data_IF_715817943640
#
_entry.id   IF_715817943640
#
_cell.length_a   1.000
_cell.length_b   1.000
_cell.length_c   1.000
_cell.angle_alpha   90.00
_cell.angle_beta   90.00
_cell.angle_gamma   90.00
#
_symmetry.space_group_name_H-M   'P 1'
#
loop_
_entity.id
_entity.type
_entity.pdbx_description
1 polymer ?
#
# COMPACT_ATOMS: atom_id res chain seq x y z
N UNK A 1 -25.22 10.40 -5.90
CA UNK A 1 -24.73 9.03 -5.54
C UNK A 1 -25.97 8.43 -5.26
N UNK A 2 -26.11 6.96 -5.12
CA UNK A 2 -27.12 6.46 -4.75
C UNK A 2 -27.13 5.86 -3.37
N UNK A 3 -28.35 5.58 -2.73
CA UNK A 3 -28.36 5.14 -1.49
C UNK A 3 -27.00 4.11 -1.37
N UNK A 4 -27.36 2.94 -2.06
CA UNK A 4 -26.96 1.77 -1.97
C UNK A 4 -24.85 1.84 -2.37
N UNK A 5 -24.37 3.04 -2.98
CA UNK A 5 -23.48 3.83 -3.35
C UNK A 5 -22.49 4.18 -1.81
N UNK A 6 -23.85 4.90 -1.77
CA UNK A 6 -23.35 5.99 -0.15
C UNK A 6 -23.12 4.91 1.08
N UNK A 7 -23.77 3.90 1.25
CA UNK A 7 -23.79 2.08 2.17
C UNK A 7 -22.44 1.78 1.90
N UNK A 8 -21.93 1.45 0.59
CA UNK A 8 -20.74 0.62 0.71
C UNK A 8 -19.21 1.88 1.07
N UNK A 9 -19.38 3.24 0.49
CA UNK A 9 -18.45 4.21 0.69
C UNK A 9 -18.40 4.47 2.49
N UNK A 10 -19.63 4.13 3.41
CA UNK A 10 -19.69 4.16 4.55
C UNK A 10 -19.27 2.66 5.33
N UNK A 11 -19.31 1.71 4.78
CA UNK A 11 -18.51 0.39 5.08
C UNK A 11 -17.39 0.42 4.79
N UNK A 12 -16.56 1.02 3.57
CA UNK A 12 -15.20 1.04 3.58
C UNK A 12 -14.88 2.40 4.85
N UNK A 13 -15.14 2.94 4.97
CA UNK A 13 -14.70 3.97 6.32
C UNK A 13 -15.10 3.71 7.57
N UNK A 14 -16.01 2.73 8.10
CA UNK A 14 -15.97 1.71 8.88
C UNK A 14 -14.81 0.85 9.28
N UNK A 15 -14.27 0.30 7.96
CA UNK A 15 -13.30 -0.73 7.71
C UNK A 15 -11.91 0.11 8.29
N UNK A 16 -11.51 1.33 7.68
CA UNK A 16 -10.23 2.24 7.69
C UNK A 16 -10.35 2.28 9.20
N UNK A 17 -11.57 3.01 10.11
CA UNK A 17 -11.58 3.42 10.94
C UNK A 17 -11.07 2.12 12.47
N UNK A 18 -11.24 0.85 11.24
CA UNK A 18 -10.46 -0.35 12.45
C UNK A 18 -9.67 -0.86 11.96
N UNK A 19 -8.96 -0.16 11.47
CA UNK A 19 -7.19 -1.20 11.06
C UNK A 19 -6.29 -0.03 12.82
N UNK A 20 -5.18 -0.94 12.35
CA UNK A 20 -5.01 -1.86 12.03
C UNK A 20 -5.94 -2.85 13.79
N UNK A 21 -5.83 -4.39 13.32
CA UNK A 21 -7.10 -4.70 14.18
C UNK A 21 -6.79 -4.93 15.71
N UNK A 22 -7.32 -4.86 16.45
CA UNK A 22 -7.46 -5.30 18.20
C UNK A 22 -6.46 -6.49 18.24
N UNK A 23 -6.73 -7.55 17.12
CA UNK A 23 -5.92 -8.84 16.92
C UNK A 23 -4.24 -8.42 17.30
N UNK A 24 -4.35 -7.36 16.79
CA UNK A 24 -2.69 -7.42 16.28
C UNK A 24 -2.10 -6.57 17.54
N UNK A 25 -2.72 -5.70 18.44
CA UNK A 25 -3.13 -5.26 19.68
C UNK A 25 -2.39 -6.52 20.72
N UNK A 26 -2.74 -7.13 20.85
CA UNK A 26 -3.15 -8.37 21.47
C UNK A 26 -1.75 -8.92 21.44
N UNK A 27 -0.84 -9.08 20.22
CA UNK A 27 0.43 -9.48 19.58
C UNK A 27 1.32 -8.31 20.18
N UNK A 28 0.88 -7.53 20.55
CA UNK A 28 2.66 -6.55 21.07
C UNK A 28 2.58 -6.70 22.32
N UNK A 29 3.95 -6.89 22.40
CA UNK A 29 4.51 -7.19 23.76
C UNK A 29 5.54 -6.34 23.98
N UNK A 30 5.52 -5.36 23.43
CA UNK A 30 6.38 -4.08 24.16
C UNK A 30 5.41 -2.61 24.47
N UNK A 31 5.46 -1.93 25.32
CA UNK A 31 5.23 -0.62 25.02
C UNK A 31 5.24 0.21 23.96
N UNK A 32 6.70 0.37 23.00
CA UNK A 32 6.82 1.04 22.44
C UNK A 32 5.79 0.23 21.22
N UNK A 33 5.86 -0.73 20.63
CA UNK A 33 4.89 -1.35 19.43
C UNK A 33 3.14 -0.90 20.08
N UNK A 34 2.90 -0.78 21.03
CA UNK A 34 1.85 -0.76 21.56
C UNK A 34 0.92 0.89 21.14
N UNK A 35 2.31 1.78 21.08
CA UNK A 35 2.50 2.97 20.84
C UNK A 35 2.41 3.07 19.40
N UNK A 36 3.43 2.21 18.82
CA UNK A 36 3.02 2.34 17.27
C UNK A 36 1.96 2.12 16.70
N UNK A 37 1.73 1.14 17.33
CA UNK A 37 -0.11 0.58 16.70
C UNK A 37 -1.22 1.56 17.35
N UNK A 38 -0.70 2.43 17.91
CA UNK A 38 -2.61 3.33 18.31
C UNK A 38 -1.89 4.41 17.84
N UNK A 39 -0.72 5.06 16.82
CA UNK A 39 -0.37 5.65 16.07
C UNK A 39 -0.40 5.27 14.62
N UNK A 40 -0.90 4.58 14.58
CA UNK A 40 -1.34 4.27 13.09
C UNK A 40 -2.88 3.90 13.17
N UNK A 41 -3.09 3.30 14.04
CA UNK A 41 -4.67 2.82 14.26
C UNK A 41 -5.18 5.02 13.96
N UNK A 42 -5.13 5.76 15.46
CA UNK A 42 -5.16 7.40 15.37
C UNK A 42 -4.94 7.60 13.64
N UNK A 43 -4.05 7.69 12.71
CA UNK A 43 -3.95 8.00 11.48
C UNK A 43 -4.92 6.94 10.83
N UNK A 44 -5.57 6.37 10.93
CA UNK A 44 -6.82 5.48 10.11
C UNK A 44 -7.93 6.11 10.51
N UNK A 45 -8.34 6.23 11.70
CA UNK A 45 -9.76 7.23 11.97
C UNK A 45 -9.35 8.42 11.91
N UNK A 46 -8.09 9.14 11.14
CA UNK A 46 -8.68 10.27 10.31
C UNK A 46 -8.64 10.28 8.62
N UNK A 47 -8.02 9.20 8.32
CA UNK A 47 -8.48 8.33 7.02
C UNK A 47 -9.67 8.43 6.71
N UNK A 48 -10.17 7.70 7.68
CA UNK A 48 -12.05 7.40 7.55
C UNK A 48 -12.39 8.50 7.68
N UNK A 49 -12.27 9.45 8.52
CA UNK A 49 -12.84 10.51 8.50
C UNK A 49 -12.69 11.93 7.28
N UNK A 50 -11.66 11.89 6.72
CA UNK A 50 -11.33 12.82 5.83
C UNK A 50 -12.11 11.89 4.00
N UNK A 51 -11.93 10.50 4.62
CA UNK A 51 -12.75 9.50 3.43
C UNK A 51 -14.72 9.99 3.62
N UNK A 52 -15.11 10.12 4.57
CA UNK A 52 -16.86 10.70 4.95
C UNK A 52 -16.90 12.04 4.64
N UNK A 53 -15.66 12.39 4.72
CA UNK A 53 -15.95 14.39 4.25
C UNK A 53 -16.16 14.00 2.43
N UNK A 54 -15.32 13.78 2.13
CA UNK A 54 -14.91 13.76 0.35
C UNK A 54 -15.63 13.29 -0.24
N UNK A 55 -16.32 11.80 0.62
CA UNK A 55 -17.21 11.34 -0.40
C UNK A 55 -18.34 10.66 -0.35
N UNK A 56 -18.57 11.09 1.00
CA UNK A 56 -20.38 10.73 1.61
C UNK A 56 -21.24 12.32 1.82
N UNK A 57 -20.23 13.15 2.14
CA UNK A 57 -20.57 14.68 2.67
C UNK A 57 -20.51 15.18 1.12
N UNK A 58 -19.95 14.40 0.87
CA UNK A 58 -19.26 15.81 -0.64
C UNK A 58 -18.72 16.99 -0.09
N UNK A 59 -17.89 17.15 0.71
CA UNK A 59 -17.54 18.58 1.44
C UNK A 59 -15.72 18.23 1.59
N UNK A 60 -15.11 19.06 1.57
CA UNK A 60 -13.70 19.10 1.66
C UNK A 60 -13.32 19.04 3.24
N UNK A 61 -12.40 18.25 3.32
CA UNK A 61 -12.21 17.74 4.54
C UNK A 61 -11.70 18.74 5.30
N UNK A 62 -12.07 19.81 6.42
CA UNK A 62 -11.57 20.93 6.46
C UNK A 62 -9.87 20.98 7.39
N UNK A 63 -9.44 21.82 6.81
CA UNK A 63 -7.69 21.86 7.26
C UNK A 63 -7.89 22.53 8.49
N UNK A 64 -8.32 23.57 8.82
CA UNK A 64 -8.15 24.44 10.30
C UNK A 64 -8.73 23.25 12.00
N UNK A 65 -9.66 22.37 11.31
CA UNK A 65 -10.79 21.93 12.56
C UNK A 65 -9.29 20.59 12.21
N UNK A 66 -9.26 20.18 11.40
CA UNK A 66 -7.87 18.91 11.75
C UNK A 66 -6.26 19.22 12.02
N UNK A 67 -5.89 20.53 11.74
CA UNK A 67 -4.83 21.12 12.45
C UNK A 67 -4.81 21.73 13.50
N UNK A 68 -6.09 22.05 14.40
CA UNK A 68 -6.46 21.93 15.65
C UNK A 68 -6.08 20.80 16.56
N UNK A 69 -6.09 19.33 16.44
CA UNK A 69 -5.56 18.74 16.54
C UNK A 69 -4.03 18.53 16.75
N UNK A 70 -3.72 18.27 18.53
CA UNK A 70 -2.58 18.89 18.48
C UNK A 70 -1.37 17.71 17.54
N UNK A 71 -2.00 15.97 17.39
CA UNK A 71 -1.45 15.67 16.68
C UNK A 71 -1.03 15.38 15.41
N UNK A 72 -1.79 16.49 14.33
CA UNK A 72 -2.21 16.71 13.11
C UNK A 72 -0.71 18.02 12.63
N UNK A 73 -0.02 17.26 12.22
CA UNK A 73 1.22 18.40 11.35
C UNK A 73 0.55 18.39 9.71
N UNK A 74 0.38 20.35 9.38
CA UNK A 74 0.19 20.16 7.77
C UNK A 74 0.60 18.92 7.13
N UNK A 75 2.00 18.19 7.39
CA UNK A 75 2.40 17.43 6.21
C UNK A 75 1.65 15.87 6.96
N UNK A 76 1.02 15.77 7.84
CA UNK A 76 0.56 14.22 8.14
C UNK A 76 -1.17 14.84 7.61
N UNK A 77 -1.28 15.61 7.64
CA UNK A 77 -2.97 16.07 6.67
C UNK A 77 -2.55 15.83 5.80
N UNK A 78 -1.49 16.59 4.85
CA UNK A 78 -1.70 16.07 3.13
C UNK A 78 -1.25 14.94 2.88
N UNK A 79 -0.83 13.76 4.03
CA UNK A 79 -0.88 12.58 3.41
C UNK A 79 -1.81 11.60 3.98
N UNK A 80 -2.38 12.32 4.97
CA UNK A 80 -4.24 11.58 5.31
C UNK A 80 -4.60 11.96 3.89
N UNK A 81 -4.88 12.96 3.21
CA UNK A 81 -5.79 13.47 1.86
C UNK A 81 -5.01 12.61 0.36
N UNK A 82 -3.82 12.39 0.74
CA UNK A 82 -3.12 11.90 -0.46
C UNK A 82 -3.70 10.09 -0.40
N UNK A 83 -3.56 9.71 0.68
CA UNK A 83 -3.92 8.27 0.75
C UNK A 83 -5.34 8.03 0.90
N UNK A 84 -6.08 8.95 1.47
CA UNK A 84 -7.25 8.67 0.63
C UNK A 84 -7.90 9.12 -0.35
N UNK A 85 -7.38 9.75 -1.39
CA UNK A 85 -7.41 9.95 -2.89
C UNK A 85 -6.91 8.80 -3.41
N UNK A 86 -5.66 8.24 -3.22
CA UNK A 86 -4.83 6.89 -3.25
C UNK A 86 -6.04 5.79 -3.41
N UNK A 87 -6.69 5.66 -2.04
CA UNK A 87 -7.89 4.77 -1.59
C UNK A 87 -9.06 4.63 -2.62
N UNK A 88 -9.54 5.63 -3.00
CA UNK A 88 -10.58 5.71 -3.70
C UNK A 88 -10.47 5.59 -4.92
N UNK A 89 -8.98 5.85 -5.85
CA UNK A 89 -8.36 5.21 -6.93
C UNK A 89 -8.33 3.81 -6.66
N UNK A 90 -8.43 3.12 -6.11
CA UNK A 90 -7.79 1.71 -5.73
C UNK A 90 -9.36 0.87 -5.73
N UNK A 91 -9.90 1.88 -5.04
CA UNK A 91 -11.55 1.16 -4.85
C UNK A 91 -12.21 0.76 -6.46
N UNK A 92 -12.02 2.12 -7.16
CA UNK A 92 -12.73 2.17 -8.40
C UNK A 92 -11.69 1.26 -9.67
N UNK A 93 -10.53 1.48 -9.50
CA UNK A 93 -9.79 0.35 -10.29
C UNK A 93 -10.18 -1.36 -9.82
N UNK A 94 -10.70 -1.33 -8.33
CA UNK A 94 -10.80 -2.58 -8.08
C UNK A 94 -12.23 -3.02 -8.73
N UNK A 95 -13.49 -2.34 -8.57
CA UNK A 95 -14.50 -1.97 -9.23
C UNK A 95 -14.51 -2.82 -10.65
N UNK A 96 -13.83 -2.48 -11.45
CA UNK A 96 -13.77 -2.57 -12.93
C UNK A 96 -12.73 -3.79 -12.80
N UNK A 97 -11.70 -4.41 -12.12
CA UNK A 97 -10.55 -4.83 -12.43
C UNK A 97 -11.56 -6.75 -11.78
N UNK A 98 -12.33 -6.40 -11.08
CA UNK A 98 -12.12 -8.01 -10.70
C UNK A 98 -12.87 -8.68 -11.21
N UNK A 99 -13.50 -8.77 -12.00
CA UNK A 99 -14.00 -9.66 -12.92
C UNK A 99 -12.83 -10.40 -13.71
N UNK A 100 -12.15 -9.64 -13.84
CA UNK A 100 -10.49 -9.97 -14.92
C UNK A 100 -9.30 -10.98 -13.43
N UNK A 101 -9.15 -10.44 -12.21
CA UNK A 101 -8.53 -10.78 -10.97
C UNK A 101 -9.08 -12.21 -11.14
N UNK A 102 -10.66 -12.51 -10.52
CA UNK A 102 -11.62 -13.74 -10.53
C UNK A 102 -10.63 -14.66 -11.39
N UNK A 103 -11.16 -14.46 -13.20
CA UNK A 103 -10.79 -15.35 -14.15
C UNK A 103 -9.80 -15.26 -14.10
N UNK A 104 -8.38 -15.09 -13.87
CA UNK A 104 -7.45 -15.04 -14.28
C UNK A 104 -7.10 -16.31 -12.64
N UNK A 105 -7.43 -15.79 -11.56
CA UNK A 105 -7.77 -17.05 -10.26
C UNK A 105 -8.00 -18.23 -10.79
N UNK A 106 -9.06 -18.70 -11.97
CA UNK A 106 -10.12 -19.32 -12.40
C UNK A 106 -9.15 -20.18 -13.32
N UNK A 107 -8.30 -19.34 -13.96
CA UNK A 107 -7.75 -19.77 -15.42
C UNK A 107 -6.32 -19.14 -15.55
N UNK A 108 -5.27 -18.76 -14.90
CA UNK A 108 -4.09 -18.27 -15.08
C UNK A 108 -3.64 -18.12 -16.72
N UNK A 109 -4.29 -19.05 -17.76
CA UNK A 109 -3.45 -19.31 -18.77
C UNK A 109 -4.29 -18.15 -19.57
N UNK A 110 -5.63 -17.79 -19.44
CA UNK A 110 -6.83 -17.05 -20.00
C UNK A 110 -6.34 -15.48 -20.49
N UNK A 111 -5.91 -15.01 -19.86
CA UNK A 111 -5.49 -13.53 -19.86
C UNK A 111 -3.85 -13.51 -20.04
N UNK A 112 -2.49 -14.34 -19.45
CA UNK A 112 -1.51 -13.94 -19.33
C UNK A 112 -1.00 -15.16 -20.14
N UNK A 113 -0.24 -14.53 -21.19
CA UNK A 113 0.73 -15.24 -22.19
C UNK A 113 1.65 -16.12 -21.36
N UNK A 114 1.45 -17.54 -21.93
CA UNK A 114 2.09 -19.01 -21.69
C UNK A 114 3.82 -18.32 -21.15
N UNK A 115 4.53 -17.59 -21.92
CA UNK A 115 5.66 -16.87 -22.06
C UNK A 115 5.81 -16.53 -20.17
N UNK A 116 4.83 -15.63 -19.90
CA UNK A 116 4.97 -15.04 -18.86
C UNK A 116 4.41 -15.89 -17.41
N UNK A 117 3.55 -16.99 -17.70
CA UNK A 117 3.37 -18.16 -16.64
C UNK A 117 4.18 -18.30 -15.77
N UNK A 118 5.32 -18.86 -16.01
CA UNK A 118 6.56 -18.99 -15.37
C UNK A 118 7.13 -18.08 -14.23
N UNK A 119 6.74 -16.71 -14.96
CA UNK A 119 6.63 -15.76 -13.41
C UNK A 119 5.78 -15.47 -12.34
N UNK A 120 4.19 -15.66 -13.40
CA UNK A 120 3.19 -15.64 -12.30
C UNK A 120 3.20 -16.79 -10.93
N UNK A 121 3.61 -18.22 -11.10
CA UNK A 121 3.62 -19.08 -10.12
C UNK A 121 4.95 -18.86 -9.37
N UNK A 122 5.80 -18.16 -10.01
CA UNK A 122 7.57 -17.75 -9.23
C UNK A 122 6.71 -16.56 -7.83
N UNK A 123 5.60 -15.86 -8.33
CA UNK A 123 5.50 -14.39 -7.59
C UNK A 123 4.38 -14.60 -6.94
N UNK A 124 3.25 -16.27 -7.53
CA UNK A 124 1.74 -16.13 -6.92
C UNK A 124 1.93 -18.06 -6.51
N UNK A 125 1.83 -18.16 -5.31
CA UNK A 125 2.00 -19.46 -4.73
C UNK A 125 1.24 -20.50 -5.37
N UNK A 126 1.55 -21.71 -5.89
CA UNK A 126 0.24 -22.42 -6.40
C UNK A 126 -0.73 -22.72 -5.41
N UNK A 127 -0.87 -22.64 -4.28
CA UNK A 127 -1.46 -22.76 -3.03
C UNK A 127 -2.65 -21.84 -3.06
N UNK A 128 -2.30 -20.72 -3.70
CA UNK A 128 -3.40 -19.30 -4.38
C UNK A 128 -4.59 -19.67 -5.14
N UNK A 129 -3.86 -20.52 -6.35
CA UNK A 129 -4.79 -20.73 -7.74
C UNK A 129 -5.41 -22.19 -7.34
N UNK A 130 -4.46 -22.84 -6.50
CA UNK A 130 -5.65 -24.56 -6.31
C UNK A 130 -6.70 -23.86 -5.41
N UNK A 131 -6.78 -23.14 -4.86
CA UNK A 131 -8.11 -22.54 -3.72
C UNK A 131 -9.22 -22.05 -4.94
N UNK A 132 -10.45 -22.14 -4.19
CA UNK A 132 -11.52 -21.35 -4.77
C UNK A 132 -11.01 -20.02 -4.78
N UNK A 133 -11.39 -19.18 -5.72
CA UNK A 133 -11.66 -17.43 -5.65
C UNK A 133 -12.24 -17.06 -4.22
N UNK A 134 -11.23 -16.55 -3.67
CA UNK A 134 -11.89 -16.30 -1.74
C UNK A 134 -12.91 -15.15 -1.86
N UNK A 135 -13.08 -14.19 -2.71
CA UNK A 135 -14.19 -12.78 -3.01
C UNK A 135 -15.37 -13.16 -3.37
N UNK A 136 -16.29 -12.41 -2.92
CA UNK A 136 -17.87 -12.49 -3.25
C UNK A 136 -18.06 -11.57 -4.19
N UNK A 137 -17.46 -10.21 -3.49
CA UNK A 137 -17.18 -9.24 -4.33
C UNK A 137 -16.12 -8.37 -4.69
N UNK A 138 -16.25 -7.13 -5.60
CA UNK A 138 -15.34 -6.22 -5.31
C UNK A 138 -14.97 -5.62 -3.95
N UNK A 139 -16.17 -5.47 -3.49
CA UNK A 139 -15.89 -4.50 -1.71
C UNK A 139 -14.75 -5.80 -1.36
N UNK A 140 -15.23 -7.23 -0.84
CA UNK A 140 -14.45 -8.10 -0.01
C UNK A 140 -13.00 -8.12 -0.76
N UNK A 141 -12.35 -7.98 -1.98
CA UNK A 141 -11.25 -7.67 -2.66
C UNK A 141 -10.85 -6.62 -2.08
N UNK A 142 -11.22 -5.67 -2.11
CA UNK A 142 -10.88 -4.05 -1.67
C UNK A 142 -10.91 -4.46 -0.50
N UNK A 143 -11.80 -4.47 0.58
CA UNK A 143 -11.10 -4.50 1.75
C UNK A 143 -9.93 -5.57 2.85
N UNK A 144 -10.07 -6.94 2.22
CA UNK A 144 -8.86 -7.54 1.77
C UNK A 144 -7.38 -6.73 1.19
N UNK A 145 -7.35 -6.26 0.47
CA UNK A 145 -6.39 -5.43 0.14
C UNK A 145 -5.84 -4.14 0.96
N UNK A 146 -6.69 -3.57 1.71
CA UNK A 146 -6.46 -2.51 2.73
C UNK A 146 -6.33 -3.07 3.85
N UNK A 147 -6.32 -4.45 4.35
CA UNK A 147 -6.42 -4.73 4.90
C UNK A 147 -4.51 -5.09 5.14
N UNK A 148 -4.44 -5.89 4.35
CA UNK A 148 -2.96 -6.62 3.59
C UNK A 148 -2.05 -5.32 3.92
N UNK A 149 -2.25 -4.13 3.60
CA UNK A 149 -1.79 -2.81 3.38
C UNK A 149 -1.41 -2.56 4.39
N UNK A 150 -2.14 -1.84 5.39
CA UNK A 150 -1.90 -1.70 6.78
C UNK A 150 -1.87 -2.60 7.93
N UNK A 151 -2.16 -3.71 7.97
CA UNK A 151 -1.56 -4.66 8.89
C UNK A 151 -0.44 -4.95 8.64
N UNK A 152 0.10 -5.66 7.61
CA UNK A 152 1.14 -6.27 6.85
C UNK A 152 2.22 -5.42 6.90
N UNK A 153 1.82 -4.11 7.20
CA UNK A 153 2.51 -3.04 7.24
C UNK A 153 3.17 -2.87 8.72
N UNK A 154 2.27 -2.91 9.70
CA UNK A 154 2.49 -2.76 10.81
C UNK A 154 3.26 -4.49 11.62
N UNK A 155 2.95 -5.27 10.72
CA UNK A 155 3.21 -6.84 11.54
C UNK A 155 5.12 -6.89 11.68
N UNK A 156 5.55 -6.09 10.65
CA UNK A 156 7.36 -5.96 10.69
C UNK A 156 7.24 -5.62 12.25
N UNK A 157 6.77 -4.50 13.16
CA UNK A 157 6.46 -4.03 14.00
C UNK A 157 7.04 -4.77 15.11
N UNK A 158 6.23 -6.06 15.08
CA UNK A 158 6.17 -7.00 15.70
C UNK A 158 7.28 -8.36 15.89
N UNK A 159 8.12 -8.02 14.56
CA UNK A 159 9.48 -8.82 14.29
C UNK A 159 9.97 -8.69 15.55
N UNK A 160 11.16 -9.70 16.27
CA UNK A 160 12.14 -9.64 17.40
C UNK A 160 13.08 -8.39 16.84
N UNK A 161 13.09 -8.65 16.01
CA UNK A 161 14.54 -7.76 14.99
C UNK A 161 14.21 -6.84 13.61
N UNK A 162 13.91 -6.06 13.09
CA UNK A 162 14.14 -5.76 12.06
C UNK A 162 14.41 -3.85 11.51
N UNK A 163 14.79 -3.96 10.52
CA UNK A 163 15.83 -2.15 10.41
C UNK A 163 15.01 -1.91 8.81
N UNK A 164 15.43 -0.52 9.19
CA UNK A 164 14.34 0.26 8.05
C UNK A 164 16.01 1.40 8.09
N UNK A 165 15.90 0.93 6.28
CA UNK A 165 17.19 1.98 5.82
C UNK A 165 16.37 3.14 5.02
N UNK A 166 15.96 4.05 5.40
CA UNK A 166 15.74 5.30 5.06
C UNK A 166 16.15 5.67 3.42
N UNK A 167 17.60 5.17 3.16
CA UNK A 167 18.52 5.59 2.17
C UNK A 167 18.01 4.71 1.34
N UNK A 168 17.88 3.15 1.34
CA UNK A 168 17.26 2.45 0.29
C UNK A 168 16.12 2.64 0.07
N UNK A 169 14.78 3.00 0.94
CA UNK A 169 13.77 3.34 0.22
C UNK A 169 13.46 4.45 -0.25
N UNK A 170 14.34 5.42 0.15
CA UNK A 170 14.36 6.44 -1.18
C UNK A 170 14.80 6.57 -2.66
N UNK A 171 15.73 6.04 -2.77
CA UNK A 171 15.79 4.94 -3.87
C UNK A 171 15.43 4.82 -4.22
N UNK A 172 14.47 3.56 -4.09
CA UNK A 172 13.60 2.37 -4.08
C UNK A 172 12.58 3.11 -4.65
N UNK A 173 11.68 4.04 -4.23
CA UNK A 173 10.54 5.35 -3.92
C UNK A 173 11.23 5.75 -5.87
N UNK A 174 12.24 6.52 -5.48
CA UNK A 174 12.77 7.59 -6.65
C UNK A 174 12.63 6.21 -8.15
N UNK A 175 13.73 5.03 -8.30
CA UNK A 175 13.29 4.21 -9.10
C UNK A 175 11.89 3.90 -9.14
N UNK A 176 10.48 3.61 -8.62
CA UNK A 176 9.30 3.28 -8.81
C UNK A 176 8.63 4.68 -9.52
N UNK A 177 8.86 6.10 -9.21
CA UNK A 177 7.94 7.00 -9.69
C UNK A 177 8.57 6.80 -10.92
N UNK A 178 9.76 7.03 -11.82
CA UNK A 178 10.39 6.86 -12.82
C UNK A 178 9.43 5.88 -13.42
N UNK A 179 9.67 4.68 -12.75
CA UNK A 179 8.35 3.61 -13.71
C UNK A 179 7.61 3.93 -14.17
N UNK A 180 6.65 4.36 -12.97
CA UNK A 180 5.25 4.76 -13.19
C UNK A 180 4.91 5.97 -13.93
N UNK A 181 5.87 6.63 -13.93
CA UNK A 181 5.92 7.81 -14.92
C UNK A 181 5.86 7.56 -16.17
N UNK A 182 6.62 6.37 -16.67
CA UNK A 182 7.07 6.29 -17.97
C UNK A 182 6.14 5.21 -18.29
N UNK A 183 5.40 4.38 -17.23
CA UNK A 183 4.00 3.40 -17.53
C UNK A 183 2.66 4.52 -17.74
N UNK A 184 2.90 5.72 -17.18
CA UNK A 184 1.60 6.80 -17.77
C UNK A 184 1.64 6.96 -19.33
N UNK A 185 2.86 7.26 -19.42
CA UNK A 185 2.79 7.76 -20.77
C UNK A 185 2.79 6.90 -21.73
N UNK A 186 2.81 5.14 -21.64
CA UNK A 186 2.22 4.47 -22.09
C UNK A 186 0.63 3.77 -21.71
N UNK A 187 0.11 4.88 -21.02
CA UNK A 187 -1.49 4.21 -21.02
C UNK A 187 -1.28 3.56 -19.65
N UNK A 188 -0.43 3.60 -18.81
CA UNK A 188 -0.41 2.96 -17.46
C UNK A 188 -0.01 1.73 -17.32
N UNK A 189 0.65 0.82 -18.77
CA UNK A 189 1.20 0.04 -18.63
C UNK A 189 2.45 -0.42 -18.96
N UNK A 190 2.91 -0.90 -17.46
CA UNK A 190 4.56 -0.75 -17.04
C UNK A 190 5.32 -1.54 -18.40
N UNK A 191 6.55 -0.20 -18.02
CA UNK A 191 7.63 -1.04 -18.97
C UNK A 191 8.69 -2.44 -18.61
N UNK A 192 9.21 -2.95 -19.63
CA UNK A 192 10.02 -3.75 -19.26
C UNK A 192 11.29 -3.55 -19.21
N UNK A 193 11.33 -3.38 -17.78
CA UNK A 193 12.93 -3.33 -17.13
C UNK A 193 13.85 -3.41 -17.57
N UNK A 194 15.01 -3.01 -17.59
CA UNK A 194 16.61 -3.72 -17.82
C UNK A 194 17.17 -4.71 -16.86
N UNK A 195 17.53 -5.66 -16.89
CA UNK A 195 18.36 -6.40 -16.09
C UNK A 195 19.14 -5.67 -14.70
N UNK A 196 19.80 -4.88 -15.20
CA UNK A 196 19.99 -4.24 -14.36
C UNK A 196 19.49 -3.20 -13.60
N UNK A 197 17.98 -2.47 -13.70
CA UNK A 197 17.34 -1.64 -13.24
C UNK A 197 16.45 -2.71 -12.30
N UNK A 198 16.52 -3.89 -12.95
CA UNK A 198 15.60 -4.87 -11.63
C UNK A 198 16.44 -5.24 -10.66
N UNK A 199 17.48 -5.50 -10.96
CA UNK A 199 18.06 -5.56 -9.80
C UNK A 199 18.62 -4.58 -8.53
N UNK A 200 18.95 -3.60 -8.97
CA UNK A 200 19.02 -2.30 -8.40
C UNK A 200 17.27 -2.23 -7.92
N UNK A 201 16.36 -2.58 -8.48
CA UNK A 201 14.94 -2.33 -7.53
C UNK A 201 15.15 -3.18 -6.72
N UNK A 202 15.12 -4.43 -6.84
CA UNK A 202 14.86 -5.69 -6.41
C UNK A 202 16.02 -5.02 -4.78
N UNK A 203 17.23 -4.53 -4.90
CA UNK A 203 17.78 -4.04 -3.82
C UNK A 203 17.47 -3.18 -2.89
N UNK A 204 17.15 -2.17 -3.50
CA UNK A 204 16.37 -0.95 -3.00
C UNK A 204 14.93 -1.26 -2.04
N UNK A 205 14.82 -1.94 -2.70
CA UNK A 205 13.36 -2.66 -1.91
C UNK A 205 12.73 -3.24 -1.00
N UNK A 206 14.41 -4.33 -1.31
CA UNK A 206 14.50 -5.53 -0.12
C UNK A 206 13.79 -6.66 -0.44
N UNK A 207 13.79 -7.18 -1.70
CA UNK A 207 13.24 -7.97 -2.73
C UNK A 207 12.96 -9.50 -1.92
N UNK A 208 13.65 -9.58 -0.97
CA UNK A 208 13.26 -10.66 -0.08
C UNK A 208 12.23 -10.69 1.06
N UNK A 209 11.38 -9.26 1.34
CA UNK A 209 10.74 -9.19 2.19
C UNK A 209 9.34 -8.66 1.39
N UNK A 210 9.38 -9.23 0.27
CA UNK A 210 8.30 -8.90 -0.82
C UNK A 210 7.56 -10.47 -0.74
N UNK A 211 6.54 -10.41 -0.33
CA UNK A 211 5.40 -11.48 -0.43
C UNK A 211 4.60 -11.33 -1.28
N UNK A 212 3.78 -12.24 -1.47
CA UNK A 212 2.30 -12.32 -2.58
C UNK A 212 1.50 -11.19 -1.75
N UNK A 213 0.80 -10.27 -2.89
CA UNK A 213 -0.60 -9.48 -2.00
C UNK A 213 -1.27 -9.29 -2.87
N UNK A 214 -2.64 -9.49 -2.67
CA UNK A 214 -3.56 -9.01 -3.62
C UNK A 214 -3.37 -7.88 -4.69
N UNK A 215 -3.32 -6.66 -3.92
CA UNK A 215 -2.63 -5.43 -4.72
C UNK A 215 -2.07 -5.59 -5.61
N UNK A 216 -0.47 -6.51 -5.51
CA UNK A 216 0.06 -7.22 -6.34
C UNK A 216 -0.48 -7.58 -7.73
N UNK A 217 -1.48 -8.90 -7.58
CA UNK A 217 -2.20 -9.67 -8.30
C UNK A 217 -3.22 -8.48 -9.12
N UNK A 218 -3.68 -7.60 -8.25
CA UNK A 218 -5.01 -6.91 -9.45
C UNK A 218 -3.84 -5.64 -10.56
N UNK A 219 -2.73 -5.50 -9.41
CA UNK A 219 -1.92 -4.32 -10.35
C UNK A 219 -1.33 -5.23 -11.66
N UNK A 220 -0.81 -6.44 -11.66
CA UNK A 220 -0.19 -6.82 -12.36
C UNK A 220 -1.25 -7.45 -13.52
N UNK A 221 -2.58 -7.72 -13.11
CA UNK A 221 -3.52 -8.53 -14.11
C UNK A 221 -4.14 -7.15 -14.60
N UNK A 222 -4.46 -5.87 -14.25
CA UNK A 222 -4.47 -4.99 -15.03
C UNK A 222 -3.70 -4.59 -16.19
N UNK A 223 -2.08 -4.59 -15.76
CA UNK A 223 -1.50 -4.73 -17.04
C UNK A 223 -1.79 -5.19 -18.12
N UNK A 224 -2.33 -6.63 -18.09
CA UNK A 224 -2.89 -7.32 -19.33
C UNK A 224 -4.45 -6.60 -19.64
N UNK A 225 -4.68 -6.90 -19.31
CA UNK A 225 -6.61 -6.05 -18.92
C UNK A 225 -6.26 -4.86 -20.22
N UNK A 226 -5.37 -4.00 -19.41
CA UNK A 226 -5.55 -2.31 -20.05
C UNK A 226 -4.93 -2.51 -21.38
N UNK A 227 -4.14 -3.01 -22.12
CA UNK A 227 -4.75 -3.52 -23.65
C UNK A 227 -5.62 -3.56 -24.63
N UNK A 228 -6.68 -4.49 -23.45
CA UNK A 228 -7.82 -4.49 -24.35
C UNK A 228 -8.94 -3.94 -23.85
N UNK A 229 -9.05 -3.11 -22.67
CA UNK A 229 -10.29 -2.33 -22.04
C UNK A 229 -9.83 -1.20 -21.72
N UNK A 230 -10.17 -0.39 -22.29
CA UNK A 230 -9.95 1.50 -21.69
C UNK A 230 -10.37 2.13 -20.48
N UNK A 231 -11.39 1.13 -19.67
CA UNK A 231 -11.95 1.25 -18.43
C UNK A 231 -10.73 1.18 -17.79
N UNK A 232 -10.04 -0.25 -18.04
CA UNK A 232 -8.60 -0.73 -17.18
C UNK A 232 -7.67 0.56 -16.94
N UNK A 233 -7.65 0.76 -18.57
CA UNK A 233 -6.45 1.84 -18.47
C UNK A 233 -6.61 3.23 -17.61
N UNK A 234 -7.95 3.51 -18.26
CA UNK A 234 -8.34 4.93 -17.47
C UNK A 234 -7.80 5.09 -16.08
N UNK A 235 -8.68 4.00 -15.05
CA UNK A 235 -8.59 3.60 -13.67
C UNK A 235 -6.86 3.14 -12.95
N UNK A 236 -6.25 2.40 -13.85
CA UNK A 236 -5.24 2.06 -13.65
C UNK A 236 -3.95 3.51 -13.84
N UNK A 237 -4.15 4.21 -14.91
CA UNK A 237 -3.41 6.03 -14.74
C UNK A 237 -3.99 6.61 -13.71
N UNK A 238 -5.07 6.75 -13.18
CA UNK A 238 -5.76 7.56 -11.87
C UNK A 238 -4.60 6.80 -10.56
N UNK A 239 -4.51 5.58 -10.45
CA UNK A 239 -3.96 5.08 -9.25
C UNK A 239 -2.56 5.25 -9.35
N UNK A 240 -1.62 4.97 -10.64
CA UNK A 240 -0.35 5.56 -11.04
C UNK A 240 -0.06 6.81 -10.50
N UNK A 241 -1.17 7.92 -10.58
CA UNK A 241 -0.79 9.98 -10.66
C UNK A 241 -1.12 9.56 -8.97
N UNK A 242 -2.00 8.78 -8.39
CA UNK A 242 -2.45 9.09 -7.10
C UNK A 242 -1.14 8.67 -6.48
N UNK A 243 -0.62 7.60 -6.96
CA UNK A 243 0.99 6.49 -6.00
C UNK A 243 1.99 7.70 -6.06
N UNK A 244 2.11 7.99 -7.61
CA UNK A 244 3.44 8.81 -7.88
C UNK A 244 3.11 10.26 -6.54
N UNK A 245 2.19 10.88 -6.38
CA UNK A 245 1.75 11.92 -5.53
C UNK A 245 2.39 11.63 -4.14
N UNK A 246 1.91 10.38 -3.71
CA UNK A 246 2.00 9.53 -2.16
C UNK A 246 3.38 9.16 -2.19
N UNK A 247 4.08 8.79 -3.13
CA UNK A 247 5.56 8.66 -2.98
C UNK A 247 6.64 9.71 -2.64
N UNK A 248 6.16 10.80 -3.62
CA UNK A 248 6.94 12.24 -3.51
C UNK A 248 6.58 12.71 -2.28
N UNK A 249 5.77 12.74 -1.86
CA UNK A 249 5.07 13.04 -0.54
C UNK A 249 6.24 12.43 0.50
N UNK A 250 6.09 10.72 0.92
CA UNK A 250 6.33 10.35 1.61
C UNK A 250 8.42 10.84 1.98
N UNK A 251 8.60 10.45 0.24
CA UNK A 251 9.96 10.39 0.28
C UNK A 251 10.43 11.90 1.24
N UNK A 252 9.87 13.11 0.92
CA UNK A 252 9.90 14.59 1.76
C UNK A 252 9.81 13.99 2.98
N UNK A 253 8.78 13.35 3.50
CA UNK A 253 8.92 13.08 4.72
C UNK A 253 10.37 12.05 5.75
N UNK A 254 10.41 11.25 4.49
CA UNK A 254 11.68 10.54 5.09
C UNK A 254 13.01 11.21 4.99
N UNK A 255 12.93 12.94 4.48
CA UNK A 255 14.10 13.25 4.56
C UNK A 255 14.73 13.66 5.96
N UNK A 256 14.22 13.83 7.05
CA UNK A 256 14.01 14.36 8.15
C UNK A 256 14.38 12.96 8.82
N UNK A 257 13.74 11.46 8.37
CA UNK A 257 14.15 10.51 9.84
C UNK A 257 15.59 9.76 9.49
N UNK A 258 15.85 9.28 10.64
CA UNK A 258 17.15 8.55 10.77
C UNK A 258 17.29 7.70 10.55
N UNK A 259 17.55 6.41 9.87
CA UNK A 259 17.15 5.01 10.21
C UNK A 259 17.72 4.48 11.32
N UNK A 260 16.92 3.48 11.62
CA UNK A 260 16.74 2.64 12.68
C UNK A 260 16.55 1.46 12.56
N UNK A 261 17.16 0.37 14.20
CA UNK A 261 16.65 -1.21 13.63
C UNK A 261 15.80 -1.18 14.88
N UNK A 262 14.97 -1.83 15.17
CA UNK A 262 14.96 -2.78 16.23
C UNK A 262 15.32 -3.82 16.37
N UNK A 263 15.35 -3.61 18.41
CA UNK A 263 16.24 -5.51 18.63
C UNK A 263 15.03 -5.20 19.96
N UNK A 264 14.51 -6.45 20.29
CA UNK A 264 13.85 -7.08 21.17
C UNK A 264 12.65 -6.05 21.33
N UNK A 265 11.80 -5.25 19.91
CA UNK A 265 10.75 -4.31 19.94
C UNK A 265 11.03 -2.71 20.60
N UNK A 266 12.55 -2.76 20.43
CA UNK A 266 12.87 -1.19 21.00
C UNK A 266 14.04 -0.50 19.79
N UNK A 267 13.58 0.72 19.71
CA UNK A 267 14.34 1.38 18.24
C UNK A 267 15.68 1.82 19.01
N UNK A 268 16.51 0.99 18.27
CA UNK A 268 17.91 1.63 18.35
C UNK A 268 18.57 2.70 16.95
N UNK A 269 18.73 3.76 17.35
CA UNK A 269 19.30 4.56 16.22
C UNK A 269 20.54 3.82 15.53
N UNK A 270 20.91 3.45 14.36
CA UNK A 270 21.83 3.57 13.60
C UNK A 270 23.24 4.58 14.30
N UNK A 271 24.47 4.37 13.85
CA UNK A 271 25.48 4.72 14.19
C UNK A 271 25.50 5.83 12.73
N UNK A 272 26.20 6.70 13.24
CA UNK A 272 26.77 7.73 11.64
C UNK A 272 27.05 6.91 10.84
N UNK A 273 27.25 5.63 10.94
CA UNK A 273 27.82 5.16 9.51
C UNK A 273 26.98 4.03 8.70
N UNK A 274 25.87 3.60 9.88
CA UNK A 274 24.19 3.25 8.90
C UNK A 274 24.81 1.62 8.93
N UNK A 275 25.79 1.04 10.37
CA UNK A 275 26.19 -0.62 10.20
C UNK A 275 26.10 -1.04 10.90
N UNK A 276 26.06 -0.15 12.63
CA UNK A 276 26.05 -0.95 13.86
C UNK A 276 24.71 -0.41 14.58
N UNK A 277 23.94 -1.15 15.72
CA UNK A 277 23.33 -0.78 16.38
C UNK A 277 23.84 0.14 17.26
N UNK A 278 23.63 1.46 17.35
CA UNK A 278 24.59 1.87 18.96
C UNK A 278 24.07 1.11 20.28
N UNK A 279 25.00 0.59 20.66
CA UNK A 279 24.61 -0.36 22.15
C UNK A 279 24.78 1.10 22.89
N UNK A 280 23.55 1.52 23.42
CA UNK A 280 23.70 1.97 24.62
C UNK A 280 24.28 1.38 25.78
N UNK A 281 25.29 1.78 26.17
CA UNK A 281 26.16 1.22 27.18
C UNK A 281 25.85 1.86 28.43
N UNK A 282 25.24 1.30 29.52
CA UNK A 282 24.75 1.78 30.39
C UNK A 282 25.94 1.61 31.58
#
# INVERSE_FOLDING_TARGET
MTQKEREVLEKIAQVMENLPSESLLAKCWTEEQKEEWQKVRNTQLYIAECWRYNFIYNQVYPLPEALNKPEVSKHKYDLIVLSVELYKAQWELIQVAEKYVKRVHAQPTKLVPNKVKNQLYKFFPDSIFLKPYPFNSDYDLFVATLKEEIEGAFEICLEKHYSINFKRIKNGVKQLIDIIDNANKKGGIYPKLHPKEQQELKKNMGWHRISFSWWGMILFICQFAAIRDSSIRQKLTVVNKSLIKAFELSAKASYKLKSFTSIDGKKVPFDKFGGVPVKNDK
#
